data_IF_776170929905
#
_entry.id   IF_776170929905
#
_cell.length_a   1.000
_cell.length_b   1.000
_cell.length_c   1.000
_cell.angle_alpha   90.00
_cell.angle_beta   90.00
_cell.angle_gamma   90.00
#
_symmetry.space_group_name_H-M   'P 1'
#
loop_
_entity.id
_entity.type
_entity.pdbx_description
1 polymer ?
#
# COMPACT_ATOMS: atom_id res chain seq x y z
N UNK A 1 -7.82 22.69 4.00
CA UNK A 1 -7.75 23.00 2.49
C UNK A 1 -8.49 22.51 1.98
N UNK A 2 -9.83 22.87 0.77
CA UNK A 2 -11.15 22.28 0.55
C UNK A 2 -11.19 20.76 0.84
N UNK A 3 -12.01 20.28 0.91
CA UNK A 3 -12.35 18.63 0.50
C UNK A 3 -12.14 18.33 -1.17
N UNK A 4 -10.98 18.31 -1.55
CA UNK A 4 -10.92 17.83 -3.03
C UNK A 4 -11.02 16.37 -3.01
N UNK A 5 -11.87 15.87 -3.65
CA UNK A 5 -12.39 14.58 -3.88
C UNK A 5 -10.71 13.82 -4.72
N UNK A 6 -10.85 12.77 -4.04
CA UNK A 6 -9.34 12.07 -4.99
C UNK A 6 -9.81 11.27 -6.01
N UNK A 7 -9.46 11.19 -7.40
CA UNK A 7 -9.63 10.73 -8.04
C UNK A 7 -8.15 9.89 -8.62
N UNK A 8 -8.08 8.85 -8.39
CA UNK A 8 -6.58 8.14 -8.45
C UNK A 8 -6.67 6.72 -8.99
N UNK A 9 -5.77 6.09 -9.46
CA UNK A 9 -4.92 5.01 -10.00
C UNK A 9 -3.75 4.59 -9.04
N UNK A 10 -3.91 2.96 -9.44
CA UNK A 10 -2.80 2.74 -8.56
C UNK A 10 -2.18 1.98 -9.73
N UNK A 11 -0.44 2.17 -9.47
CA UNK A 11 0.46 1.84 -10.00
C UNK A 11 1.70 1.27 -9.28
N UNK A 12 1.64 -0.12 -9.85
CA UNK A 12 2.54 -1.36 -9.60
C UNK A 12 4.14 -0.94 -10.12
N UNK A 13 5.25 -0.46 -9.18
CA UNK A 13 6.64 -0.03 -9.62
C UNK A 13 7.45 -1.47 -9.54
N UNK A 14 7.34 -1.92 -8.63
CA UNK A 14 7.66 -3.02 -7.97
C UNK A 14 6.24 -4.13 -8.48
N UNK A 15 6.55 -5.65 -8.84
CA UNK A 15 5.97 -6.76 -8.71
C UNK A 15 6.52 -7.62 -7.79
N UNK A 16 7.09 -7.78 -7.43
CA UNK A 16 7.26 -8.40 -6.07
C UNK A 16 6.46 -8.52 -5.07
N UNK A 17 5.47 -8.76 -5.51
CA UNK A 17 4.17 -9.08 -4.59
C UNK A 17 3.15 -10.01 -4.63
N UNK A 18 3.88 -11.18 -5.63
CA UNK A 18 3.68 -12.17 -5.74
C UNK A 18 4.23 -13.12 -5.65
N UNK A 19 4.13 -14.54 -6.42
CA UNK A 19 5.05 -16.04 -6.51
C UNK A 19 6.19 -15.52 -7.30
N UNK A 20 5.45 -14.81 -8.51
CA UNK A 20 6.59 -14.30 -9.33
C UNK A 20 7.69 -13.89 -9.15
N UNK A 21 9.70 -14.07 -9.31
CA UNK A 21 10.21 -12.98 -9.10
C UNK A 21 10.71 -12.72 -10.11
N UNK A 22 11.58 -11.17 -10.17
CA UNK A 22 11.86 -10.66 -11.29
C UNK A 22 13.64 -10.45 -11.18
N UNK A 23 14.30 -10.23 -11.82
CA UNK A 23 15.74 -10.24 -11.29
C UNK A 23 16.28 -8.61 -11.75
N UNK A 24 15.42 -8.29 -12.08
CA UNK A 24 15.36 -6.38 -12.45
C UNK A 24 14.37 -6.37 -12.33
N UNK A 25 14.04 -4.37 -12.32
CA UNK A 25 13.08 -3.61 -12.53
C UNK A 25 12.16 -3.90 -13.67
N UNK A 26 10.91 -4.75 -13.58
CA UNK A 26 10.09 -4.74 -14.76
C UNK A 26 9.24 -3.97 -15.49
N UNK A 27 9.99 -2.73 -15.09
CA UNK A 27 9.02 -1.27 -15.31
C UNK A 27 9.50 -0.17 -16.47
N UNK A 28 8.67 0.05 -17.48
CA UNK A 28 9.24 0.58 -18.32
C UNK A 28 9.09 1.91 -18.50
N UNK A 29 9.98 3.08 -18.63
CA UNK A 29 9.68 4.51 -18.25
C UNK A 29 8.87 4.65 -19.64
N UNK A 30 8.88 4.57 -20.61
CA UNK A 30 7.43 4.99 -21.73
C UNK A 30 6.23 4.50 -21.18
N UNK A 31 6.11 3.54 -20.39
CA UNK A 31 4.77 3.44 -19.61
C UNK A 31 4.16 4.16 -18.65
N UNK A 32 5.44 4.97 -17.60
CA UNK A 32 5.76 5.93 -17.23
C UNK A 32 4.92 7.44 -17.69
N UNK A 33 5.39 7.82 -18.58
CA UNK A 33 5.50 8.64 -19.58
C UNK A 33 3.91 8.58 -20.19
N UNK A 34 3.38 7.35 -20.49
CA UNK A 34 2.22 7.18 -20.76
C UNK A 34 0.97 7.51 -19.99
N UNK A 35 1.12 7.35 -18.49
CA UNK A 35 0.39 7.11 -17.36
C UNK A 35 0.01 8.78 -17.20
N UNK A 36 1.49 9.23 -16.83
CA UNK A 36 1.10 10.84 -16.59
C UNK A 36 0.48 11.42 -17.63
N UNK A 37 0.77 11.55 -18.52
CA UNK A 37 0.09 12.19 -19.69
C UNK A 37 -1.30 11.84 -20.07
N UNK A 38 -2.00 10.67 -20.41
CA UNK A 38 -3.26 10.10 -19.87
C UNK A 38 -3.80 10.54 -18.10
N UNK A 39 -3.49 10.31 -17.48
CA UNK A 39 -3.53 10.62 -16.20
C UNK A 39 -4.02 11.86 -16.04
N UNK A 40 -2.97 13.46 -16.46
CA UNK A 40 -3.10 14.39 -16.08
C UNK A 40 -4.45 14.55 -17.49
N UNK A 41 -4.66 14.08 -18.69
CA UNK A 41 -6.00 14.62 -19.26
C UNK A 41 -7.26 14.04 -18.88
N UNK A 42 -7.45 13.30 -17.99
CA UNK A 42 -8.68 12.49 -17.87
C UNK A 42 -8.98 13.05 -16.45
N UNK A 43 -8.02 14.41 -16.20
CA UNK A 43 -8.14 14.60 -14.89
C UNK A 43 -8.00 13.85 -13.24
N UNK A 44 -7.00 13.07 -13.05
CA UNK A 44 -6.81 11.88 -11.62
C UNK A 44 -6.04 13.03 -11.52
N UNK A 45 -6.08 13.28 -10.35
CA UNK A 45 -5.21 13.86 -9.43
C UNK A 45 -4.32 13.45 -8.20
N UNK A 46 -4.56 12.17 -8.19
CA UNK A 46 -3.35 11.07 -7.04
C UNK A 46 -3.09 9.81 -8.03
N UNK A 47 -1.68 9.52 -8.09
CA UNK A 47 -1.40 8.07 -8.30
C UNK A 47 -0.77 7.25 -7.13
N UNK A 48 -1.22 6.83 -6.70
CA UNK A 48 -0.80 5.80 -5.50
C UNK A 48 0.06 4.35 -6.41
N UNK A 49 1.47 4.78 -5.93
CA UNK A 49 3.08 4.12 -6.75
C UNK A 49 2.82 3.11 -5.52
N UNK A 50 3.25 2.08 -5.63
CA UNK A 50 3.65 0.78 -5.32
C UNK A 50 4.86 0.60 -5.45
N UNK A 51 5.72 1.08 -4.20
CA UNK A 51 7.37 1.04 -4.71
C UNK A 51 7.62 -0.28 -4.37
N UNK A 52 7.31 -1.15 -3.18
CA UNK A 52 8.60 -2.11 -2.86
C UNK A 52 9.69 -1.76 -2.70
N UNK A 53 10.08 -3.02 -3.62
CA UNK A 53 11.46 -3.12 -3.72
C UNK A 53 12.01 -2.52 -5.05
N UNK A 54 11.23 -1.73 -5.71
CA UNK A 54 11.31 -0.68 -6.89
C UNK A 54 12.11 0.35 -7.16
N UNK A 55 12.33 0.68 -5.05
CA UNK A 55 13.31 1.91 -5.70
C UNK A 55 14.43 1.67 -3.96
N UNK A 56 15.35 2.96 -4.36
CA UNK A 56 16.53 2.65 -3.48
C UNK A 56 16.51 2.97 -1.97
N UNK A 57 16.03 2.11 -0.65
CA UNK A 57 16.46 2.96 0.64
C UNK A 57 17.88 2.93 1.06
N UNK A 58 17.83 4.17 1.41
CA UNK A 58 19.32 4.06 2.69
C UNK A 58 19.21 3.46 3.43
N UNK A 59 17.93 3.31 3.96
CA UNK A 59 17.85 2.33 5.56
C UNK A 59 18.72 1.28 5.54
N UNK A 60 17.65 0.45 4.03
CA UNK A 60 17.68 -1.13 3.51
C UNK A 60 17.76 -1.12 2.22
N UNK A 61 19.30 -0.63 2.06
CA UNK A 61 19.97 -1.15 0.47
C UNK A 61 19.32 -2.17 -0.16
N UNK A 62 19.24 -3.29 0.74
CA UNK A 62 19.55 -4.63 0.76
C UNK A 62 18.17 -4.99 0.09
N UNK A 63 17.39 -4.05 0.08
CA UNK A 63 15.33 -4.61 0.02
C UNK A 63 15.48 -4.32 -1.50
N UNK A 64 16.30 -2.99 -2.08
CA UNK A 64 16.34 -2.73 -3.43
C UNK A 64 16.64 -3.78 -4.73
N UNK A 65 15.80 -3.81 -5.52
CA UNK A 65 16.04 -4.68 -6.92
C UNK A 65 17.18 -4.28 -7.89
N UNK A 66 17.44 -5.11 -8.51
CA UNK A 66 18.68 -4.16 -9.86
C UNK A 66 17.13 -3.35 -10.25
N UNK A 67 18.00 -2.02 -11.22
CA UNK A 67 17.47 -1.25 -11.57
C UNK A 67 16.13 -0.57 -10.50
N UNK A 68 16.11 -0.56 -9.57
CA UNK A 68 15.04 0.01 -9.06
C UNK A 68 15.63 1.53 -9.15
N UNK A 69 14.63 2.53 -8.80
CA UNK A 69 14.46 3.76 -9.38
C UNK A 69 15.48 4.35 -7.76
N UNK A 70 16.33 5.38 -8.23
CA UNK A 70 17.36 5.79 -7.64
C UNK A 70 16.62 6.82 -6.27
N UNK A 71 16.85 7.20 -4.90
CA UNK A 71 16.45 8.60 -4.52
C UNK A 71 16.00 9.61 -5.08
N UNK A 72 16.96 9.83 -5.58
CA UNK A 72 16.97 11.10 -6.69
C UNK A 72 16.25 11.32 -7.81
N UNK A 73 15.81 10.27 -8.69
CA UNK A 73 14.43 9.99 -9.49
C UNK A 73 13.40 9.81 -8.66
N UNK A 74 13.34 9.27 -7.65
CA UNK A 74 11.79 9.23 -6.82
C UNK A 74 11.49 11.31 -6.63
N UNK A 75 12.78 11.38 -5.74
CA UNK A 75 12.52 12.88 -5.70
C UNK A 75 11.85 13.84 -7.44
N UNK A 76 12.78 13.13 -8.09
CA UNK A 76 12.46 14.37 -9.61
C UNK A 76 11.24 13.88 -10.28
N UNK A 77 10.31 12.71 -9.83
CA UNK A 77 9.22 12.43 -10.12
C UNK A 77 7.97 12.60 -9.46
N UNK A 78 8.28 12.65 -7.95
CA UNK A 78 7.71 13.35 -7.14
C UNK A 78 7.23 15.09 -7.34
N UNK A 79 8.50 15.33 -8.09
CA UNK A 79 8.01 16.72 -8.11
C UNK A 79 7.71 17.01 -9.58
N UNK A 80 8.02 16.34 -10.58
CA UNK A 80 7.17 16.22 -11.83
C UNK A 80 5.93 16.01 -11.83
N UNK A 81 4.84 14.61 -10.68
CA UNK A 81 4.17 14.98 -10.71
C UNK A 81 3.17 16.07 -10.26
N UNK A 82 3.84 16.94 -8.91
CA UNK A 82 3.33 18.18 -8.57
C UNK A 82 2.85 18.91 -9.66
N UNK A 83 3.75 19.23 -11.15
CA UNK A 83 4.18 20.58 -11.54
C UNK A 83 2.84 20.21 -12.46
N UNK A 84 2.42 18.86 -12.85
CA UNK A 84 1.42 18.66 -13.16
C UNK A 84 0.19 18.31 -12.62
N UNK A 85 0.50 18.67 -11.16
CA UNK A 85 -1.25 18.53 -10.73
C UNK A 85 -1.65 17.66 -9.63
N UNK A 86 -0.84 16.38 -10.28
CA UNK A 86 -1.33 15.06 -9.15
C UNK A 86 -0.33 14.82 -8.05
N UNK A 87 -0.71 14.45 -7.10
CA UNK A 87 -0.20 13.78 -6.48
C UNK A 87 0.04 12.60 -5.94
N UNK A 88 1.55 12.37 -6.02
CA UNK A 88 2.23 10.99 -5.36
C UNK A 88 2.13 9.86 -4.38
N UNK A 89 1.67 8.98 -3.87
CA UNK A 89 1.24 8.70 -2.81
C UNK A 89 2.14 7.60 -2.73
N UNK A 90 3.39 7.11 -2.00
CA UNK A 90 3.92 6.26 -1.81
C UNK A 90 2.76 5.00 -1.12
N UNK A 91 3.03 3.56 -1.87
CA UNK A 91 2.26 2.44 -1.38
C UNK A 91 3.87 1.26 -0.74
N UNK A 92 3.56 0.96 0.22
CA UNK A 92 4.42 0.05 1.31
C UNK A 92 3.13 -1.62 1.11
N UNK A 93 3.49 -2.59 0.73
CA UNK A 93 2.68 -3.62 1.13
C UNK A 93 2.75 -4.31 1.85
N UNK A 94 2.44 -4.47 3.48
CA UNK A 94 2.75 -5.37 4.25
C UNK A 94 2.14 -6.61 4.40
N UNK A 95 0.79 -6.53 3.85
CA UNK A 95 0.19 -7.73 3.91
C UNK A 95 1.38 -9.01 3.41
N UNK A 96 0.94 -10.37 3.85
CA UNK A 96 2.05 -11.11 3.97
C UNK A 96 1.90 -12.15 2.61
N UNK A 97 0.64 -11.83 1.99
CA UNK A 97 -0.01 -12.45 0.52
C UNK A 97 1.39 -11.40 -0.31
N UNK A 98 1.34 -10.38 -0.10
CA UNK A 98 2.46 -9.12 -0.98
C UNK A 98 3.57 -8.64 -0.65
N UNK A 99 4.14 -9.69 0.46
CA UNK A 99 5.28 -8.83 1.11
C UNK A 99 6.60 -9.25 0.28
N UNK A 100 6.61 -10.19 -0.51
CA UNK A 100 7.91 -10.67 -0.90
C UNK A 100 9.07 -9.76 -1.37
N UNK A 101 8.67 -8.22 -1.28
CA UNK A 101 9.41 -7.45 -2.04
C UNK A 101 10.10 -6.67 -1.06
N UNK A 102 10.15 -7.35 0.49
CA UNK A 102 10.63 -7.39 1.62
C UNK A 102 12.07 -8.14 1.95
N UNK A 103 12.18 -9.27 1.25
CA UNK A 103 13.32 -10.32 1.55
C UNK A 103 13.28 -10.84 2.30
N UNK A 104 14.58 -11.49 3.05
CA UNK A 104 14.46 -11.89 4.62
C UNK A 104 13.55 -11.34 5.27
N UNK A 105 12.76 -10.09 5.42
CA UNK A 105 12.35 -9.56 6.63
C UNK A 105 11.09 -9.92 6.38
N UNK A 106 10.50 -10.72 5.05
CA UNK A 106 9.07 -11.36 5.27
C UNK A 106 9.10 -12.46 5.74
N UNK A 107 10.09 -13.19 6.52
CA UNK A 107 10.24 -14.06 6.99
C UNK A 107 10.07 -14.02 8.70
N UNK A 108 10.52 -12.25 9.27
CA UNK A 108 10.73 -11.86 10.56
C UNK A 108 9.53 -11.38 10.86
N UNK A 109 8.22 -11.98 10.20
CA UNK A 109 6.98 -10.69 10.53
C UNK A 109 6.32 -10.95 12.27
N UNK A 110 6.13 -9.78 12.50
CA UNK A 110 6.17 -9.56 14.18
C UNK A 110 7.02 -9.69 14.98
N UNK A 111 8.24 -9.56 14.53
CA UNK A 111 9.68 -9.24 15.30
C UNK A 111 9.92 -8.00 15.80
N UNK A 112 10.96 -8.11 16.83
CA UNK A 112 11.73 -6.27 16.60
C UNK A 112 12.86 -6.39 15.89
N UNK A 113 12.68 -6.97 14.60
CA UNK A 113 13.56 -6.76 13.53
C UNK A 113 12.72 -6.09 12.23
N UNK A 114 11.57 -6.95 12.61
CA UNK A 114 10.32 -6.80 11.40
C UNK A 114 9.87 -5.20 11.54
N UNK A 115 9.83 -4.78 12.72
CA UNK A 115 8.91 -3.37 13.34
C UNK A 115 9.56 -2.78 12.98
N UNK A 116 10.99 -2.70 13.21
CA UNK A 116 12.22 -1.53 12.96
C UNK A 116 12.70 -1.29 11.61
N UNK A 117 12.50 -2.15 10.74
CA UNK A 117 12.46 -2.23 9.01
C UNK A 117 11.27 -1.70 8.72
N UNK A 118 10.02 -2.18 9.11
CA UNK A 118 9.06 -0.94 8.84
C UNK A 118 8.79 0.30 9.14
N UNK A 119 8.99 0.35 10.19
CA UNK A 119 9.29 1.94 10.84
C UNK A 119 10.46 3.01 9.96
N UNK A 120 10.93 1.80 9.81
CA UNK A 120 12.70 2.88 9.14
C UNK A 120 11.86 3.33 7.65
N UNK A 121 11.41 1.95 6.99
CA UNK A 121 10.96 2.18 5.46
C UNK A 121 9.38 2.93 5.12
N UNK A 122 8.82 3.44 6.59
CA UNK A 122 7.64 4.27 6.56
C UNK A 122 8.17 5.48 6.34
N UNK A 123 9.56 5.95 7.32
CA UNK A 123 9.81 7.20 7.66
C UNK A 123 10.65 7.66 6.63
N UNK A 124 11.63 6.38 5.86
CA UNK A 124 12.25 7.24 4.94
C UNK A 124 11.48 7.41 3.08
N UNK A 125 9.92 6.91 3.12
CA UNK A 125 9.52 7.13 2.26
C UNK A 125 8.67 8.52 1.81
N UNK A 126 8.28 8.22 3.70
CA UNK A 126 7.71 10.23 3.68
C UNK A 126 8.72 11.17 3.52
N UNK A 127 9.56 11.02 3.82
CA UNK A 127 10.75 12.19 3.54
C UNK A 127 10.91 12.24 1.92
N UNK A 128 11.41 10.61 0.90
CA UNK A 128 11.16 11.17 -0.18
C UNK A 128 10.38 11.45 -0.89
N UNK A 129 9.08 11.64 -0.59
CA UNK A 129 7.83 11.64 -1.30
C UNK A 129 7.37 13.26 -1.28
N UNK A 130 8.19 14.25 -0.19
CA UNK A 130 8.13 15.17 0.40
C UNK A 130 7.10 15.54 1.13
N UNK A 131 7.25 14.66 2.23
CA UNK A 131 6.13 14.87 3.27
C UNK A 131 4.74 14.51 2.52
N UNK A 132 4.07 12.95 1.95
CA UNK A 132 3.02 13.16 1.09
C UNK A 132 1.55 13.18 2.32
N UNK A 133 0.40 13.49 2.40
CA UNK A 133 -0.64 13.66 3.37
C UNK A 133 -1.12 12.30 3.94
N UNK A 134 -0.82 11.31 2.29
CA UNK A 134 -1.08 9.84 2.84
C UNK A 134 0.34 8.73 2.84
N UNK A 135 0.07 7.41 3.33
CA UNK A 135 0.75 6.77 3.39
C UNK A 135 -0.03 5.07 2.77
N UNK A 136 0.17 3.89 1.88
CA UNK A 136 -0.89 3.28 2.26
C UNK A 136 -0.10 2.08 1.76
N UNK A 137 -0.49 1.28 3.23
CA UNK A 137 0.19 0.25 3.92
C UNK A 137 -0.10 -1.47 3.20
N UNK A 138 -0.87 -1.14 2.33
CA UNK A 138 -1.97 -2.33 1.57
C UNK A 138 -3.08 -3.04 2.37
N UNK A 139 -2.44 -4.13 3.07
CA UNK A 139 -2.95 -5.26 4.38
C UNK A 139 -4.14 -5.40 3.77
N UNK A 140 -3.84 -6.31 2.13
CA UNK A 140 -5.03 -6.94 2.15
C UNK A 140 -4.67 -8.28 1.58
N UNK A 141 -5.85 -9.21 1.78
CA UNK A 141 -5.64 -10.51 1.19
C UNK A 141 -5.07 -11.36 2.17
N UNK A 142 -4.86 -10.90 3.68
CA UNK A 142 -3.87 -11.17 4.86
C UNK A 142 -4.65 -13.08 5.22
N UNK A 143 -4.94 -13.91 4.37
CA UNK A 143 -5.44 -15.11 4.57
C UNK A 143 -4.41 -16.44 3.84
N UNK A 144 -5.39 -17.80 4.92
CA UNK A 144 -4.23 -19.00 4.77
C UNK A 144 -4.40 -19.27 2.87
N UNK A 145 -5.74 -18.64 2.19
CA UNK A 145 -5.88 -18.88 1.43
C UNK A 145 -4.77 -18.46 -0.11
N UNK A 146 -4.01 -17.06 0.44
CA UNK A 146 -3.69 -15.98 -0.22
C UNK A 146 -2.16 -16.57 -0.05
N UNK A 147 -1.92 -16.83 1.15
CA UNK A 147 -0.46 -17.90 0.74
C UNK A 147 -0.30 -18.78 0.41
N UNK A 148 -0.93 -18.96 0.12
CA UNK A 148 -1.19 -21.18 -0.39
C UNK A 148 -0.08 -21.08 -1.83
N UNK A 149 0.82 -21.83 -2.13
CA UNK A 149 2.05 -21.45 -2.75
C UNK A 149 3.34 -21.07 -2.57
N UNK A 150 3.47 -20.20 -1.49
CA UNK A 150 4.73 -19.49 -1.19
C UNK A 150 6.05 -20.85 -0.41
N UNK A 151 6.69 -20.62 -0.70
CA UNK A 151 7.55 -21.13 -0.35
C UNK A 151 8.09 -21.41 1.25
N UNK A 152 7.61 -20.37 1.79
CA UNK A 152 7.69 -20.24 2.90
C UNK A 152 6.60 -19.10 3.43
N UNK A 153 5.22 -19.35 4.67
CA UNK A 153 4.24 -18.35 4.35
C UNK A 153 3.72 -18.21 5.90
N UNK A 154 4.14 -17.38 6.46
CA UNK A 154 3.47 -16.75 7.86
C UNK A 154 2.48 -15.44 7.70
N UNK A 155 1.59 -15.72 8.35
CA UNK A 155 0.88 -14.84 8.28
C UNK A 155 -0.30 -14.25 9.72
N UNK A 156 -0.40 -13.60 9.83
CA UNK A 156 -1.16 -12.34 11.36
C UNK A 156 -2.65 -13.50 11.19
N UNK A 157 -3.16 -13.69 12.21
CA UNK A 157 -4.40 -13.82 12.88
C UNK A 157 -4.75 -13.59 14.18
N UNK A 158 -6.32 -13.19 14.45
CA UNK A 158 -6.57 -12.94 15.46
C UNK A 158 -5.91 -11.41 16.65
N UNK A 159 -5.69 -10.98 17.68
CA UNK A 159 -5.17 -9.91 17.99
C UNK A 159 -3.61 -9.82 17.70
N UNK A 160 -2.70 -10.88 17.16
CA UNK A 160 -1.52 -10.22 16.63
C UNK A 160 -1.60 -9.58 15.22
N UNK A 161 -2.96 -9.90 14.65
CA UNK A 161 -3.02 -8.74 13.26
C UNK A 161 -3.46 -7.50 13.49
N UNK A 162 -4.26 -7.14 14.80
CA UNK A 162 -4.65 -5.84 15.04
C UNK A 162 -3.74 -5.42 15.66
N UNK A 163 -2.72 -5.98 16.56
CA UNK A 163 -1.58 -5.09 17.17
C UNK A 163 -0.56 -4.63 16.31
N UNK A 164 -0.49 -5.40 15.34
CA UNK A 164 0.97 -5.58 13.90
C UNK A 164 0.13 -4.01 12.90
N UNK A 165 -1.40 -4.18 12.97
CA UNK A 165 -1.92 -3.13 11.95
C UNK A 165 -1.73 -2.03 12.98
N UNK A 166 -2.15 -1.86 14.36
CA UNK A 166 -1.83 -0.42 15.17
C UNK A 166 -0.78 -0.21 15.22
N UNK A 167 0.65 -0.50 15.43
CA UNK A 167 1.51 -0.94 14.66
C UNK A 167 2.24 0.02 13.66
N UNK A 168 1.68 -0.60 12.47
CA UNK A 168 1.90 0.32 11.26
C UNK A 168 1.47 1.32 11.10
N UNK A 169 0.21 1.59 11.90
CA UNK A 169 -0.61 3.21 11.73
C UNK A 169 0.11 3.74 12.78
N UNK A 170 0.43 3.40 13.91
CA UNK A 170 1.39 4.46 14.63
C UNK A 170 2.58 4.67 13.85
N UNK A 171 3.22 4.15 13.38
CA UNK A 171 4.59 4.40 12.43
C UNK A 171 4.21 5.33 11.35
N UNK A 172 3.01 5.22 10.87
CA UNK A 172 2.92 6.53 9.28
C UNK A 172 2.20 7.98 10.25
N UNK A 173 1.58 7.07 11.47
CA UNK A 173 0.94 8.52 12.31
C UNK A 173 2.37 9.76 12.96
N UNK A 174 3.06 9.18 13.44
CA UNK A 174 4.28 9.30 13.76
C UNK A 174 4.93 10.80 12.82
N UNK A 175 4.69 10.64 11.63
CA UNK A 175 5.56 11.17 10.41
C UNK A 175 4.56 11.87 10.08
N UNK A 176 3.14 12.38 11.01
CA UNK A 176 2.67 13.55 10.71
C UNK A 176 1.43 13.10 9.16
N UNK A 177 1.93 12.07 8.45
CA UNK A 177 0.75 11.46 7.36
C UNK A 177 -0.49 10.34 8.25
N UNK A 178 -1.43 10.48 7.36
CA UNK A 178 -2.89 9.95 7.48
C UNK A 178 -2.25 8.22 7.11
N UNK A 179 -2.65 7.05 7.53
CA UNK A 179 -2.73 5.95 6.88
C UNK A 179 -3.55 5.61 6.24
N UNK A 180 -3.23 4.92 4.80
CA UNK A 180 -4.23 4.52 3.60
C UNK A 180 -4.14 2.67 3.81
N UNK A 181 -5.42 2.17 3.87
CA UNK A 181 -5.09 0.97 3.65
C UNK A 181 -6.45 0.54 2.86
N UNK A 182 -6.06 -1.25 2.04
CA UNK A 182 -7.40 -1.48 1.44
C UNK A 182 -8.70 -2.33 2.88
N UNK A 183 -9.82 -1.96 2.67
CA UNK A 183 -10.97 -2.47 3.39
C UNK A 183 -11.11 -4.06 4.11
N UNK A 184 -9.81 -5.06 3.38
CA UNK A 184 -10.28 -5.84 3.96
C UNK A 184 -9.93 -6.57 5.44
N UNK A 185 -9.57 -5.91 5.99
CA UNK A 185 -9.47 -6.19 7.66
C UNK A 185 -10.59 -6.06 7.97
N UNK A 186 -11.82 -5.11 7.19
CA UNK A 186 -13.32 -4.54 7.91
C UNK A 186 -14.03 -6.19 7.31
N UNK A 187 -13.64 -6.96 5.93
CA UNK A 187 -14.41 -8.09 5.95
C UNK A 187 -14.31 -9.09 6.61
N UNK A 188 -15.61 -9.58 7.25
CA UNK A 188 -15.98 -10.61 7.92
C UNK A 188 -15.23 -10.70 9.18
N UNK A 189 -14.64 -9.28 9.62
CA UNK A 189 -14.42 -8.65 11.02
C UNK A 189 -14.70 -7.32 11.47
N UNK A 190 -15.54 -6.93 10.78
CA UNK A 190 -15.91 -5.76 11.80
C UNK A 190 -16.14 -5.02 12.97
N UNK A 191 -16.77 -6.36 13.84
CA UNK A 191 -16.40 -5.84 15.19
C UNK A 191 -15.24 -6.04 16.05
N UNK A 192 -14.10 -6.59 15.27
CA UNK A 192 -13.14 -6.57 15.56
C UNK A 192 -12.31 -5.45 15.14
N UNK A 193 -12.41 -5.02 14.25
CA UNK A 193 -12.27 -3.79 13.70
C UNK A 193 -12.47 -2.41 14.45
N UNK A 194 -13.59 -2.00 14.80
CA UNK A 194 -13.98 -1.48 15.70
C UNK A 194 -13.48 -1.29 17.09
N UNK A 195 -13.26 -2.54 17.85
CA UNK A 195 -12.39 -2.28 18.48
C UNK A 195 -11.39 -2.36 19.00
N UNK A 196 -10.27 -2.57 18.12
CA UNK A 196 -9.05 -2.14 17.96
C UNK A 196 -8.79 -1.04 17.29
N UNK A 197 -9.29 -0.23 16.20
CA UNK A 197 -9.11 0.88 15.82
C UNK A 197 -10.11 1.53 15.54
N UNK A 198 -9.65 2.88 15.85
CA UNK A 198 -10.80 4.38 15.49
C UNK A 198 -11.07 4.29 13.99
N UNK A 199 -12.10 5.09 14.29
CA UNK A 199 -12.90 5.38 12.64
C UNK A 199 -12.20 5.96 12.04
N UNK A 200 -11.62 7.06 12.72
CA UNK A 200 -10.79 8.27 12.05
C UNK A 200 -9.04 7.69 11.89
N UNK A 201 -8.67 6.80 12.14
CA UNK A 201 -7.18 6.62 12.31
C UNK A 201 -6.53 6.16 10.91
N UNK A 202 -7.62 5.71 9.78
CA UNK A 202 -6.69 5.39 8.65
C UNK A 202 -8.29 5.31 7.79
N UNK A 203 -7.64 5.81 6.36
CA UNK A 203 -8.62 6.00 4.71
C UNK A 203 -8.46 4.40 4.23
N UNK A 204 -9.65 4.00 4.33
CA UNK A 204 -10.01 2.70 3.96
C UNK A 204 -10.71 2.86 2.32
N UNK A 205 -9.86 1.84 1.85
CA UNK A 205 -10.70 1.65 0.43
C UNK A 205 -11.24 0.40 -0.05
N UNK A 206 -13.03 0.15 -0.08
CA UNK A 206 -13.10 -0.92 -0.41
C UNK A 206 -12.74 -1.41 -1.75
N UNK A 207 -12.37 -2.02 -2.52
CA UNK A 207 -12.56 -2.89 -3.90
C UNK A 207 -13.53 -3.40 -3.88
N UNK A 208 -13.79 -3.43 -5.12
CA UNK A 208 -14.98 -4.55 -5.78
C UNK A 208 -14.77 -4.40 -7.45
N UNK A 209 -14.95 -5.61 -7.93
CA UNK A 209 -14.57 -6.04 -9.10
C UNK A 209 -15.71 -6.35 -9.78
N UNK A 210 -16.77 -6.70 -9.37
CA UNK A 210 -18.04 -7.49 -9.74
C UNK A 210 -19.57 -6.68 -9.88
N UNK A 211 -19.29 -5.60 -10.09
CA UNK A 211 -20.64 -4.69 -10.29
C UNK A 211 -21.49 -5.04 -11.35
N UNK A 212 -20.79 -5.41 -11.83
CA UNK A 212 -21.90 -5.40 -13.60
C UNK A 212 -22.48 -7.32 -13.96
N UNK A 213 -22.54 -8.36 -12.72
CA UNK A 213 -22.32 -9.52 -12.66
C UNK A 213 -23.57 -9.92 -11.75
N UNK A 214 -24.25 -10.08 -12.00
CA UNK A 214 -25.30 -10.11 -10.86
C UNK A 214 -25.02 -11.81 -10.37
N UNK A 215 -24.84 -12.73 -11.23
CA UNK A 215 -24.37 -14.37 -10.58
C UNK A 215 -23.35 -14.48 -9.63
N UNK A 216 -22.76 -13.63 -9.44
CA UNK A 216 -21.59 -13.55 -8.59
C UNK A 216 -21.58 -12.23 -7.63
N UNK A 217 -22.78 -11.69 -7.00
CA UNK A 217 -23.37 -11.09 -5.76
C UNK A 217 -22.86 -11.19 -4.93
N UNK A 218 -21.60 -11.63 -4.56
CA UNK A 218 -21.45 -11.42 -2.72
C UNK A 218 -22.36 -10.24 -1.89
N UNK A 219 -22.79 -10.69 -1.01
CA UNK A 219 -24.48 -9.26 -0.66
C UNK A 219 -23.28 -8.41 -1.00
N UNK A 220 -23.96 -7.10 -2.02
CA UNK A 220 -23.55 -5.56 -1.60
C UNK A 220 -23.88 -5.12 -0.73
N UNK A 221 -24.90 -5.14 0.30
CA UNK A 221 -25.61 -5.26 1.30
C UNK A 221 -24.56 -5.17 2.58
N UNK A 222 -23.60 -6.34 2.40
CA UNK A 222 -22.36 -6.29 3.81
C UNK A 222 -21.31 -5.34 3.36
N UNK A 223 -20.68 -4.80 2.54
CA UNK A 223 -20.40 -3.77 1.59
C UNK A 223 -20.86 -2.71 1.62
N UNK A 224 -21.89 -2.11 1.46
CA UNK A 224 -22.62 -1.25 1.55
C UNK A 224 -23.04 -0.82 2.96
N UNK A 225 -22.86 -1.71 4.61
CA UNK A 225 -23.04 -1.17 5.56
C UNK A 225 -21.79 -0.82 5.83
N UNK A 226 -20.78 -1.39 5.21
CA UNK A 226 -19.10 -0.90 5.76
C UNK A 226 -18.69 0.51 5.10
N UNK A 227 -19.60 0.80 3.69
CA UNK A 227 -19.07 2.18 3.16
C UNK A 227 -20.03 3.36 4.20
N UNK A 228 -21.30 2.68 4.47
CA UNK A 228 -22.29 3.79 4.80
C UNK A 228 -21.57 4.07 6.54
N UNK A 229 -21.03 3.45 6.99
CA UNK A 229 -20.26 3.51 8.38
C UNK A 229 -19.17 4.33 8.10
N UNK A 230 -18.65 4.50 7.42
CA UNK A 230 -17.88 5.55 6.85
C UNK A 230 -17.81 7.12 6.43
N UNK A 231 -19.37 7.06 6.25
CA UNK A 231 -19.59 8.12 5.40
C UNK A 231 -20.60 8.72 6.29
#
# INVERSE_FOLDING_TARGET
MKNQKIWSILVHLSKHMWLKRYDTLPFEDAFWEYILKEAEKVGINTIVLDVGDGIQFASHPEIAMNGAWTRKRVRQEVQRCKDIGITLIPKLNFATPHDMWLGEYARMLSTNVYYKVCNDLIKEVYELFDHPEYIHLGMDEEDARHVKGHEFAVYRQGELYWHDLNYLYDCVADTGAKPWVWSCPLYGHFEEYKKHVGVDDAVLSPWYYNAFRKEHWTPIESRAEYVAYYN
#
